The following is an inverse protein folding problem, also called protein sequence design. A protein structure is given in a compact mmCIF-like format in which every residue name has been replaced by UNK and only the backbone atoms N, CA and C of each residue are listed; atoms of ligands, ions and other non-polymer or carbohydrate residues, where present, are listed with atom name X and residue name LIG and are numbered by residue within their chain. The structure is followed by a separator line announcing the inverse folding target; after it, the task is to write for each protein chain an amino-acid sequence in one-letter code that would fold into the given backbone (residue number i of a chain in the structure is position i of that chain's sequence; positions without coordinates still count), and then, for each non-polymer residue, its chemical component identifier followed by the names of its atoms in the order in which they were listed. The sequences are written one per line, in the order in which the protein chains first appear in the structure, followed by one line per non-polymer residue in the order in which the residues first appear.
data_IF_493709229320
#
_entry.id   IF_493709229320
#
_cell.length_a   1.000
_cell.length_b   1.000
_cell.length_c   1.000
_cell.angle_alpha   90.00
_cell.angle_beta   90.00
_cell.angle_gamma   90.00
#
_symmetry.space_group_name_H-M   'P 1'
#
loop_
_entity.id
_entity.type
_entity.pdbx_description
1 polymer ?
#
# COMPACT_ATOMS: atom_id res chain seq x y z
N UNK A 1 3.25 4.26 6.72
CA UNK A 1 2.51 3.94 5.52
C UNK A 1 0.80 4.36 5.39
N UNK A 2 -0.18 4.95 4.80
CA UNK A 2 -1.40 4.79 4.85
C UNK A 2 -2.08 4.37 3.48
N UNK A 3 -2.38 2.77 3.39
CA UNK A 3 -2.85 2.13 2.42
C UNK A 3 -3.37 2.90 0.55
N UNK A 4 -4.20 4.29 1.45
CA UNK A 4 -4.79 5.21 0.38
C UNK A 4 -3.73 5.59 -0.71
N UNK A 5 -2.95 6.05 0.07
CA UNK A 5 -1.86 7.12 -0.55
C UNK A 5 -0.64 6.30 -1.69
N UNK A 6 -1.55 4.73 -2.01
CA UNK A 6 -0.37 4.38 -2.81
C UNK A 6 -2.24 3.65 -3.90
N UNK A 7 -3.38 4.29 -3.66
CA UNK A 7 -4.05 4.00 -5.05
C UNK A 7 -4.51 4.45 -5.54
N UNK A 8 -5.41 5.04 -6.60
CA UNK A 8 -5.82 5.56 -7.89
C UNK A 8 -4.91 6.15 -8.55
N UNK A 9 -4.85 7.46 -9.55
CA UNK A 9 -4.33 7.55 -10.82
C UNK A 9 -2.76 8.20 -9.74
N UNK A 10 -2.08 7.45 -10.70
CA UNK A 10 -0.48 7.36 -10.12
C UNK A 10 0.06 8.76 -9.85
N UNK A 11 -0.44 10.16 -10.66
CA UNK A 11 0.34 11.35 -10.62
C UNK A 11 -0.50 12.01 -9.62
N UNK A 12 -1.88 11.55 -8.80
CA UNK A 12 -2.12 11.72 -8.16
C UNK A 12 -1.58 11.44 -6.74
N UNK A 13 -1.03 10.64 -6.33
CA UNK A 13 -0.51 9.79 -5.25
C UNK A 13 0.63 10.95 -4.87
N UNK A 14 0.60 11.00 -3.14
CA UNK A 14 1.53 11.86 -2.76
C UNK A 14 2.80 11.62 -2.62
N UNK A 15 3.77 12.85 -2.45
CA UNK A 15 5.10 12.05 -2.24
C UNK A 15 5.70 11.84 -0.77
N UNK A 16 5.80 10.89 0.09
CA UNK A 16 6.65 11.13 1.45
C UNK A 16 8.05 10.51 1.43
N UNK A 17 8.03 11.26 2.89
CA UNK A 17 9.46 10.73 3.35
C UNK A 17 9.66 9.75 3.94
N UNK A 18 10.57 8.63 3.80
CA UNK A 18 10.99 7.18 4.46
C UNK A 18 11.97 7.52 5.36
N UNK A 19 11.37 8.38 6.57
CA UNK A 19 12.07 8.52 8.25
C UNK A 19 12.88 7.12 8.28
N UNK A 20 12.27 6.22 7.70
CA UNK A 20 12.82 4.76 8.80
C UNK A 20 14.19 4.10 7.83
N UNK A 21 13.99 4.62 6.05
CA UNK A 21 15.23 4.32 5.11
C UNK A 21 15.61 5.54 4.65
N UNK A 22 16.82 6.42 5.29
CA UNK A 22 17.80 7.47 5.09
C UNK A 22 16.94 8.45 4.53
N UNK A 23 15.47 8.79 5.21
CA UNK A 23 14.84 9.92 4.26
C UNK A 23 14.60 10.05 2.72
N UNK A 24 14.61 9.27 2.12
CA UNK A 24 14.79 9.11 0.71
C UNK A 24 12.56 9.56 0.37
N UNK A 25 12.86 10.18 -0.61
CA UNK A 25 11.18 10.27 -1.00
C UNK A 25 10.60 9.04 -1.63
N UNK A 26 10.12 8.81 -0.74
CA UNK A 26 8.53 7.58 -1.76
C UNK A 26 7.51 8.36 -2.41
N UNK A 27 7.13 7.73 -3.71
CA UNK A 27 6.36 8.43 -4.55
C UNK A 27 5.15 7.93 -4.52
N UNK A 28 4.74 6.76 -3.97
CA UNK A 28 4.15 5.66 -3.84
C UNK A 28 3.62 5.26 -5.47
N UNK A 29 4.57 5.25 -6.50
CA UNK A 29 4.18 4.67 -7.82
C UNK A 29 3.93 2.92 -7.53
N UNK A 30 4.55 2.55 -6.64
CA UNK A 30 4.14 0.56 -6.35
C UNK A 30 3.23 0.95 -4.85
N UNK A 31 1.81 0.56 -5.13
CA UNK A 31 0.64 0.38 -4.27
C UNK A 31 0.17 -0.65 -4.03
N UNK A 32 -1.20 -0.98 -3.68
CA UNK A 32 -1.67 -1.92 -3.69
C UNK A 32 -2.18 -2.94 -4.66
N UNK A 33 -2.54 -2.15 -5.75
CA UNK A 33 -2.99 -2.68 -7.24
C UNK A 33 -1.48 -3.56 -7.63
N UNK A 34 -0.48 -3.05 -7.47
CA UNK A 34 0.89 -3.27 -8.28
C UNK A 34 1.67 -4.35 -7.77
N UNK A 35 1.55 -4.63 -6.04
CA UNK A 35 1.80 -5.28 -5.70
C UNK A 35 0.97 -6.65 -5.43
N UNK A 36 -0.33 -6.58 -5.87
CA UNK A 36 -1.18 -7.17 -5.94
C UNK A 36 -1.11 -8.51 -7.23
N UNK A 37 -0.73 -7.56 -8.51
CA UNK A 37 -0.93 -7.98 -9.66
C UNK A 37 0.36 -8.92 -9.74
N UNK A 38 1.79 -8.12 -8.92
CA UNK A 38 2.89 -8.46 -8.79
C UNK A 38 3.20 -10.17 -8.26
N UNK A 39 1.97 -9.86 -7.18
CA UNK A 39 1.75 -11.56 -6.71
C UNK A 39 1.28 -12.46 -7.27
N UNK A 40 0.04 -12.17 -8.40
CA UNK A 40 -0.34 -13.11 -9.06
C UNK A 40 0.26 -13.30 -10.22
N UNK A 41 1.34 -12.54 -10.89
CA UNK A 41 2.25 -12.75 -12.02
C UNK A 41 3.14 -13.72 -11.62
N UNK A 42 3.75 -13.56 -10.29
CA UNK A 42 4.43 -14.23 -9.55
C UNK A 42 4.25 -15.87 -9.60
N UNK A 43 2.48 -15.96 -9.48
CA UNK A 43 2.02 -17.30 -8.60
C UNK A 43 2.44 -17.18 -7.51
N UNK A 44 2.05 -16.58 -6.25
CA UNK A 44 2.56 -16.39 -4.98
C UNK A 44 1.17 -15.81 -4.08
N UNK A 45 1.45 -16.40 -3.20
CA UNK A 45 0.01 -15.36 -2.11
C UNK A 45 0.68 -14.38 -1.42
N UNK A 46 -0.26 -13.04 -1.93
CA UNK A 46 0.27 -11.80 -1.27
C UNK A 46 -0.02 -11.89 0.68
N UNK A 47 0.88 -11.41 1.33
CA UNK A 47 1.54 -11.19 2.88
C UNK A 47 1.44 -9.70 2.97
N UNK A 48 0.14 -8.72 3.35
CA UNK A 48 -0.05 -7.59 3.77
C UNK A 48 0.50 -7.14 5.63
N UNK A 49 1.24 -6.18 5.54
CA UNK A 49 1.59 -5.47 6.37
C UNK A 49 0.80 -4.28 7.21
N UNK A 50 0.28 -4.31 7.72
CA UNK A 50 -0.67 -3.25 8.46
C UNK A 50 -0.23 -2.49 9.05
N UNK A 51 -0.15 -1.22 8.79
CA UNK A 51 -0.02 0.03 10.13
C UNK A 51 -0.60 -0.17 11.47
N UNK A 52 -0.09 -0.25 11.81
CA UNK A 52 -0.84 0.05 13.50
C UNK A 52 0.42 0.78 14.69
N UNK A 53 1.18 1.27 13.92
CA UNK A 53 1.90 2.29 14.76
C UNK A 53 1.59 3.90 14.85
N UNK A 54 0.97 4.58 13.41
CA UNK A 54 0.61 5.64 13.09
C UNK A 54 -0.68 5.47 12.53
N UNK A 55 -1.28 4.60 12.15
CA UNK A 55 -2.51 4.15 11.59
C UNK A 55 -3.70 3.72 13.13
N UNK A 56 -4.69 3.67 12.29
CA UNK A 56 -6.16 3.12 12.95
C UNK A 56 -6.03 1.56 12.38
N UNK A 57 -6.98 0.99 13.37
CA UNK A 57 -7.64 -0.45 13.20
C UNK A 57 -8.85 -0.14 11.95
N UNK A 58 -9.43 0.56 11.85
CA UNK A 58 -10.44 0.61 10.99
C UNK A 58 -9.68 1.36 9.58
N UNK A 59 -8.67 2.01 9.22
CA UNK A 59 -7.91 2.28 8.36
C UNK A 59 -7.42 0.94 7.95
N UNK A 60 -6.67 -0.04 8.47
CA UNK A 60 -6.54 -1.39 8.40
C UNK A 60 -7.42 -2.61 7.96
N UNK A 61 -8.52 -2.28 8.56
CA UNK A 61 -9.92 -2.94 8.39
C UNK A 61 -10.62 -2.35 6.94
N UNK A 62 -10.83 -1.18 6.25
CA UNK A 62 -10.43 -0.82 5.12
C UNK A 62 -9.75 -1.45 4.01
N UNK A 63 -8.32 -1.41 4.50
CA UNK A 63 -7.50 -1.88 3.40
C UNK A 63 -7.84 -3.31 3.03
N UNK A 64 -8.14 -4.27 4.33
CA UNK A 64 -8.27 -5.44 3.67
C UNK A 64 -9.22 -6.01 3.16
N UNK A 65 -10.55 -4.91 3.46
CA UNK A 65 -12.02 -5.39 2.31
C UNK A 65 -11.40 -4.83 1.12
N UNK A 66 -10.86 -3.67 1.13
CA UNK A 66 -10.46 -3.46 -0.40
C UNK A 66 -9.61 -4.44 -0.78
N UNK A 67 -8.99 -5.09 -0.75
CA UNK A 67 -7.81 -5.78 -1.32
C UNK A 67 -8.55 -7.06 -1.51
N UNK A 68 -9.61 -7.42 -0.78
CA UNK A 68 -10.29 -8.93 -0.83
C UNK A 68 -11.05 -8.44 -1.91
N UNK A 69 -12.19 -7.53 -2.31
CA UNK A 69 -12.78 -7.59 -3.57
C UNK A 69 -12.54 -7.42 -4.87
N UNK A 70 -10.83 -6.56 -5.09
CA UNK A 70 -10.14 -6.95 -5.99
C UNK A 70 -9.53 -7.71 -6.69
N UNK A 71 -9.39 -8.91 -6.11
CA UNK A 71 -8.95 -10.40 -6.30
C UNK A 71 -9.78 -11.23 -6.65
#
# INVERSE_FOLDING_TARGET
YHWMDGIGPREKRPKMQNNNWGGTIEDNSFGTHEFLNLCEMLGCEPYISGNVGSGTVEELAKWVVAAAINF
#
